data_IF_644997938453
#
_entry.id   IF_644997938453
#
_cell.length_a   1.000
_cell.length_b   1.000
_cell.length_c   1.000
_cell.angle_alpha   90.00
_cell.angle_beta   90.00
_cell.angle_gamma   90.00
#
_symmetry.space_group_name_H-M   'P 1'
#
loop_
_entity.id
_entity.type
_entity.pdbx_description
1 polymer ?
#
# COMPACT_ATOMS: atom_id res chain seq x y z
N UNK A 1 -6.08 44.60 0.90
CA UNK A 1 -5.42 44.41 0.37
C UNK A 1 -5.05 43.01 0.37
N UNK A 2 -5.25 42.34 -0.60
CA UNK A 2 -5.44 41.09 -0.61
C UNK A 2 -4.30 40.60 -1.60
N UNK A 3 -2.75 40.55 -1.37
CA UNK A 3 -1.69 40.31 -0.97
C UNK A 3 -1.35 39.34 -2.33
N UNK A 4 -0.40 39.96 -3.82
CA UNK A 4 -0.39 38.55 -4.43
C UNK A 4 0.92 38.02 -4.38
N UNK A 5 1.25 37.68 -3.06
CA UNK A 5 2.18 36.73 -2.50
C UNK A 5 1.22 35.77 -1.42
N UNK A 6 0.06 36.19 -1.28
CA UNK A 6 -0.71 35.12 -0.77
C UNK A 6 -1.14 33.80 -2.07
N UNK A 7 -1.45 34.38 -3.17
CA UNK A 7 -1.88 33.95 -4.34
C UNK A 7 -0.49 32.67 -4.83
N UNK A 8 0.45 33.09 -4.63
CA UNK A 8 1.86 32.50 -5.02
C UNK A 8 1.84 31.59 -3.99
N UNK A 9 1.78 31.36 -2.34
CA UNK A 9 2.45 30.86 -1.23
C UNK A 9 1.11 29.87 -1.30
N UNK A 10 -0.59 29.82 -1.47
CA UNK A 10 -1.35 29.52 -2.08
C UNK A 10 -0.55 28.31 -3.31
N UNK A 11 -0.63 29.13 -4.03
CA UNK A 11 -0.17 27.92 -5.29
C UNK A 11 1.01 26.73 -5.26
N UNK A 12 2.08 27.55 -3.93
CA UNK A 12 3.18 26.71 -4.03
C UNK A 12 2.33 25.26 -2.76
N UNK A 13 1.99 25.87 -1.88
CA UNK A 13 1.43 25.18 -1.18
C UNK A 13 0.53 23.60 -1.64
N UNK A 14 -0.26 23.98 -2.58
CA UNK A 14 -1.70 23.44 -3.55
C UNK A 14 -0.57 21.98 -4.38
N UNK A 15 0.63 22.67 -4.95
CA UNK A 15 1.67 21.68 -5.57
C UNK A 15 2.56 20.94 -4.26
N UNK A 16 2.74 20.99 -3.39
CA UNK A 16 3.38 20.07 -2.23
C UNK A 16 2.07 18.92 -1.90
N UNK A 17 1.03 19.60 -1.66
CA UNK A 17 0.03 18.82 -1.22
C UNK A 17 -0.67 17.53 -2.01
N UNK A 18 -0.79 18.33 -3.71
CA UNK A 18 -0.94 17.20 -4.73
C UNK A 18 0.25 16.05 -4.69
N UNK A 19 1.13 16.45 -4.91
CA UNK A 19 2.38 15.71 -4.74
C UNK A 19 2.45 14.74 -3.50
N UNK A 20 2.54 15.04 -2.13
CA UNK A 20 2.22 14.39 -1.40
C UNK A 20 0.89 13.27 -1.47
N UNK A 21 -0.12 14.05 -1.52
CA UNK A 21 -1.72 13.19 -1.73
C UNK A 21 -1.16 11.61 -3.12
N UNK A 22 -0.61 11.80 -4.46
CA UNK A 22 -0.20 11.48 -5.31
C UNK A 22 0.79 9.89 -4.65
N UNK A 23 1.46 10.98 -3.41
CA UNK A 23 2.45 9.55 -2.95
C UNK A 23 1.39 8.86 -1.90
N UNK A 24 0.65 9.47 -1.62
CA UNK A 24 0.14 8.82 -0.30
C UNK A 24 -1.01 7.50 -0.96
N UNK A 25 -1.53 8.11 -2.02
CA UNK A 25 -2.32 7.23 -3.16
C UNK A 25 -1.72 6.13 -3.52
N UNK A 26 0.09 6.02 -4.18
CA UNK A 26 0.84 5.15 -4.53
C UNK A 26 0.88 4.10 -3.28
N UNK A 27 1.33 4.43 -1.88
CA UNK A 27 1.37 3.78 -1.28
C UNK A 27 0.37 3.07 -0.81
N UNK A 28 -1.09 3.56 -1.00
CA UNK A 28 -2.22 2.88 -0.75
C UNK A 28 -2.60 1.63 -1.39
N UNK A 29 -2.10 2.31 -2.75
CA UNK A 29 -2.13 1.00 -4.05
C UNK A 29 -1.02 -0.47 -3.59
N UNK A 30 0.02 0.29 -3.09
CA UNK A 30 1.13 -0.89 -2.99
C UNK A 30 0.69 -2.11 -1.36
N UNK A 31 0.20 -1.00 -0.64
CA UNK A 31 -0.65 -1.59 0.95
C UNK A 31 -2.04 -2.42 0.35
N UNK A 32 -2.70 -2.29 -0.60
CA UNK A 32 -3.88 -3.31 -1.06
C UNK A 32 -3.50 -4.28 -1.94
N UNK A 33 -2.31 -4.18 -2.50
CA UNK A 33 -1.92 -5.43 -3.48
C UNK A 33 -0.92 -6.34 -2.42
N UNK A 34 -0.38 -5.90 -0.98
CA UNK A 34 -0.22 -6.54 -0.38
C UNK A 34 -1.17 -7.40 0.34
N UNK A 35 -1.94 -6.89 1.01
CA UNK A 35 -3.00 -7.04 1.40
C UNK A 35 -3.55 -8.45 0.54
N UNK A 36 -4.03 -8.17 -0.30
CA UNK A 36 -5.07 -8.72 -1.37
C UNK A 36 -3.93 -10.27 -1.54
N UNK A 37 -2.59 -10.27 -1.53
CA UNK A 37 -1.82 -11.36 -1.80
C UNK A 37 -1.99 -12.07 -0.31
N UNK A 38 -1.90 -11.47 0.74
CA UNK A 38 -1.67 -12.17 2.13
C UNK A 38 -3.23 -12.43 2.38
N UNK A 39 -4.11 -12.01 1.67
CA UNK A 39 -5.81 -12.50 1.70
C UNK A 39 -5.90 -13.91 1.53
N UNK A 40 -5.26 -14.17 0.37
CA UNK A 40 -5.43 -15.33 -0.55
C UNK A 40 -4.16 -16.24 -0.03
N UNK A 41 -3.41 -16.27 0.36
CA UNK A 41 -2.58 -16.84 1.31
C UNK A 41 -3.35 -17.72 2.57
N UNK A 42 -3.71 -16.25 3.06
CA UNK A 42 -4.92 -16.72 4.26
C UNK A 42 -5.98 -17.93 4.22
N UNK A 43 -6.73 -17.45 2.95
CA UNK A 43 -7.49 -18.44 2.35
C UNK A 43 -6.96 -19.48 2.02
N UNK A 44 -6.00 -19.99 1.11
CA UNK A 44 -5.42 -21.17 1.00
C UNK A 44 -4.62 -22.38 1.81
N UNK A 45 -4.30 -21.37 3.12
CA UNK A 45 -4.48 -21.76 4.58
C UNK A 45 -5.36 -22.59 4.83
N UNK A 46 -6.64 -21.89 4.91
CA UNK A 46 -8.05 -21.92 5.74
C UNK A 46 -8.19 -23.99 5.13
N UNK A 47 -8.66 -23.29 3.73
CA UNK A 47 -8.94 -24.50 3.27
C UNK A 47 -7.52 -25.51 2.75
N UNK A 48 -7.02 -25.72 3.24
CA UNK A 48 -5.80 -26.89 3.25
C UNK A 48 -6.09 -27.86 4.51
N UNK A 49 -6.85 -28.06 5.32
CA UNK A 49 -7.02 -28.20 6.47
C UNK A 49 -6.48 -30.13 5.84
N UNK A 50 -5.51 -30.91 6.61
CA UNK A 50 -4.62 -31.59 6.58
C UNK A 50 -4.04 -32.36 5.87
N UNK A 51 -3.38 -30.90 4.95
CA UNK A 51 -2.06 -31.09 4.24
C UNK A 51 -0.84 -30.85 5.70
N UNK A 52 0.49 -31.87 5.16
CA UNK A 52 1.56 -31.37 6.29
C UNK A 52 2.34 -30.58 6.20
N UNK A 53 1.96 -29.71 4.82
CA UNK A 53 3.01 -28.14 4.84
C UNK A 53 1.88 -27.48 4.51
N UNK A 54 2.10 -26.35 5.62
CA UNK A 54 1.53 -25.32 5.59
C UNK A 54 1.58 -23.96 4.09
N UNK A 55 0.60 -24.23 3.48
CA UNK A 55 0.88 -23.37 1.94
C UNK A 55 1.64 -21.83 2.41
N UNK A 56 0.94 -20.95 3.49
CA UNK A 56 1.42 -20.18 4.11
C UNK A 56 2.96 -19.70 4.70
N UNK A 57 3.22 -20.97 5.27
CA UNK A 57 4.74 -21.24 5.34
C UNK A 57 5.59 -21.10 4.33
N UNK A 58 5.37 -21.95 3.77
CA UNK A 58 6.30 -22.48 2.35
C UNK A 58 6.27 -21.27 1.43
N UNK A 59 5.32 -20.14 1.42
CA UNK A 59 5.51 -19.18 0.47
C UNK A 59 6.41 -17.60 1.30
N UNK A 60 5.92 -17.90 2.53
CA UNK A 60 6.85 -16.67 3.08
C UNK A 60 8.46 -17.00 3.73
N UNK A 61 9.07 -18.26 3.68
CA UNK A 61 10.12 -18.92 3.83
C UNK A 61 10.84 -18.74 2.29
N UNK A 62 10.27 -18.92 1.29
CA UNK A 62 10.95 -18.59 -0.36
C UNK A 62 11.34 -16.92 -0.44
N UNK A 63 10.37 -16.13 0.06
CA UNK A 63 10.51 -14.74 0.09
C UNK A 63 11.61 -13.92 0.97
N UNK A 64 12.39 -14.92 1.69
CA UNK A 64 12.82 -14.58 2.76
C UNK A 64 14.41 -15.16 2.11
N UNK A 65 14.96 -15.20 1.30
CA UNK A 65 15.89 -15.66 0.73
C UNK A 65 16.63 -14.25 -0.21
#
# INVERSE_FOLDING_TARGET
MLSLHDGQTCRAARAIAEHRLADVRQRMLDLSRLEAALATLVQRCSTSKGKMSCPLIDTLMDGVS
#
